data_IF_560610327828
#
_entry.id   IF_560610327828
#
_cell.length_a   1.000
_cell.length_b   1.000
_cell.length_c   1.000
_cell.angle_alpha   90.00
_cell.angle_beta   90.00
_cell.angle_gamma   90.00
#
_symmetry.space_group_name_H-M   'P 1'
#
loop_
_entity.id
_entity.type
_entity.pdbx_description
1 polymer ?
#
# COMPACT_ATOMS: atom_id res chain seq x y z
N UNK A 1 0.96 -28.72 19.15
CA UNK A 1 -0.24 -28.51 19.77
C UNK A 1 -0.98 -27.71 18.69
N UNK A 2 -1.77 -28.04 18.10
CA UNK A 2 -2.39 -27.60 16.86
C UNK A 2 -3.29 -26.39 17.28
N UNK A 3 -2.79 -25.48 16.53
CA UNK A 3 -3.17 -23.90 16.20
C UNK A 3 -4.28 -23.96 15.59
N UNK A 4 -5.82 -24.52 15.55
CA UNK A 4 -6.71 -24.72 14.64
C UNK A 4 -7.59 -23.92 15.31
N UNK A 5 -7.73 -23.61 16.92
CA UNK A 5 -8.64 -22.68 17.17
C UNK A 5 -8.13 -21.10 17.14
N UNK A 6 -6.95 -20.92 16.67
CA UNK A 6 -6.07 -19.16 16.43
C UNK A 6 -6.57 -18.84 15.23
N UNK A 7 -6.43 -20.20 14.35
CA UNK A 7 -6.78 -20.02 12.79
C UNK A 7 -8.70 -19.38 12.66
N UNK A 8 -9.54 -20.29 13.76
CA UNK A 8 -10.91 -19.97 13.48
C UNK A 8 -11.27 -19.07 13.98
N UNK A 9 -10.64 -18.49 15.25
CA UNK A 9 -11.17 -17.44 15.26
C UNK A 9 -10.82 -16.23 15.01
N UNK A 10 -9.62 -16.02 14.32
CA UNK A 10 -8.82 -15.12 13.44
C UNK A 10 -9.95 -15.02 12.06
N UNK A 11 -10.31 -16.07 12.00
CA UNK A 11 -11.41 -16.01 10.10
C UNK A 11 -12.57 -15.31 11.09
N UNK A 12 -12.95 -15.88 12.05
CA UNK A 12 -14.35 -15.98 12.80
C UNK A 12 -14.06 -13.52 12.60
N UNK A 13 -13.17 -13.50 13.32
CA UNK A 13 -12.98 -11.82 13.45
C UNK A 13 -12.69 -11.79 12.61
N UNK A 14 -12.27 -11.96 11.32
CA UNK A 14 -12.23 -10.89 10.14
C UNK A 14 -13.12 -10.93 8.99
N UNK A 15 -14.29 -11.70 9.43
CA UNK A 15 -15.95 -11.59 9.17
C UNK A 15 -16.46 -10.85 9.83
N UNK A 16 -16.27 -10.26 10.74
CA UNK A 16 -17.17 -9.47 11.60
C UNK A 16 -16.95 -8.27 11.55
N UNK A 17 -15.72 -7.73 11.38
CA UNK A 17 -15.00 -6.39 10.88
C UNK A 17 -14.57 -6.43 9.49
N UNK A 18 -15.32 -5.04 8.70
CA UNK A 18 -14.64 -5.07 7.51
C UNK A 18 -13.23 -4.31 7.29
N UNK A 19 -12.38 -5.28 6.57
CA UNK A 19 -11.08 -4.90 6.37
C UNK A 19 -10.57 -3.07 6.29
N UNK A 20 -11.72 -2.41 5.59
CA UNK A 20 -11.44 -1.10 5.75
C UNK A 20 -11.70 -0.11 7.42
N UNK A 21 -12.20 -1.02 7.79
CA UNK A 21 -12.68 0.06 9.41
C UNK A 21 -11.53 -0.37 9.93
N UNK A 22 -10.96 -1.91 10.05
CA UNK A 22 -9.38 -1.73 10.88
C UNK A 22 -8.69 -1.10 10.24
N UNK A 23 -8.68 -0.92 8.94
CA UNK A 23 -7.07 -0.17 7.85
C UNK A 23 -7.44 1.34 8.40
N UNK A 24 -8.70 1.72 8.57
CA UNK A 24 -9.13 2.73 8.91
C UNK A 24 -8.71 3.64 10.65
N UNK A 25 -8.80 2.40 11.44
CA UNK A 25 -8.00 2.58 13.01
C UNK A 25 -6.80 2.43 13.14
N UNK A 26 -6.33 1.88 12.07
CA UNK A 26 -4.31 1.48 12.31
C UNK A 26 -3.97 3.19 11.39
N UNK A 27 -4.46 3.48 10.42
CA UNK A 27 -3.90 4.83 10.16
C UNK A 27 -4.16 5.56 10.97
N UNK A 28 -5.38 5.85 11.50
CA UNK A 28 -5.50 6.57 12.85
C UNK A 28 -4.49 6.70 13.75
N UNK A 29 -4.30 5.36 14.54
CA UNK A 29 -3.52 4.75 15.26
C UNK A 29 -2.01 5.84 14.96
N UNK A 30 -1.62 5.22 13.87
CA UNK A 30 -0.20 5.33 12.88
C UNK A 30 -0.17 7.00 13.34
N UNK A 31 -1.07 7.57 12.81
CA UNK A 31 -0.90 9.84 12.75
C UNK A 31 -0.96 10.15 14.09
N UNK A 32 -1.16 9.18 15.61
CA UNK A 32 -1.66 9.36 16.90
C UNK A 32 -0.21 9.27 17.27
N UNK A 33 0.58 8.28 16.86
CA UNK A 33 1.72 7.67 17.79
C UNK A 33 2.81 8.33 16.52
N UNK A 34 2.82 8.47 15.96
CA UNK A 34 4.08 9.30 14.96
C UNK A 34 4.34 10.67 15.06
N UNK A 35 3.20 11.25 15.63
CA UNK A 35 3.39 12.86 16.10
C UNK A 35 4.70 13.40 17.25
N UNK A 36 3.49 12.11 18.38
CA UNK A 36 4.46 12.32 19.71
C UNK A 36 6.09 11.72 19.77
N UNK A 37 6.45 10.61 18.83
CA UNK A 37 7.44 9.98 18.57
C UNK A 37 8.83 10.96 17.41
N UNK A 38 8.00 11.89 16.72
CA UNK A 38 8.66 12.54 16.13
C UNK A 38 8.86 14.07 17.09
N UNK A 39 7.96 14.43 17.60
CA UNK A 39 8.06 15.69 18.87
C UNK A 39 8.98 15.38 19.96
N UNK A 40 9.29 13.88 19.98
CA UNK A 40 10.61 13.24 21.49
C UNK A 40 11.50 13.90 20.77
N UNK A 41 11.99 13.70 19.77
CA UNK A 41 12.96 13.84 18.52
C UNK A 41 13.10 15.26 18.08
N UNK A 42 12.13 16.00 18.84
CA UNK A 42 11.98 17.24 18.58
C UNK A 42 11.95 17.62 17.64
N UNK A 43 11.11 17.36 16.53
CA UNK A 43 10.35 17.47 15.29
C UNK A 43 8.93 17.54 15.43
N UNK A 44 8.68 18.97 14.77
CA UNK A 44 7.21 19.33 15.31
C UNK A 44 6.83 18.74 13.66
N UNK A 45 6.11 18.27 13.51
CA UNK A 45 5.19 17.61 12.27
C UNK A 45 3.75 17.42 12.74
N UNK A 46 2.55 17.31 11.59
CA UNK A 46 1.78 17.17 11.57
C UNK A 46 1.04 16.06 10.32
N UNK A 47 0.43 14.80 11.13
CA UNK A 47 0.56 14.03 10.27
C UNK A 47 -1.16 13.52 9.90
N UNK A 48 -1.76 13.69 8.42
CA UNK A 48 -2.81 13.38 8.26
C UNK A 48 -2.72 12.17 6.84
N UNK A 49 -3.62 11.67 7.06
CA UNK A 49 -4.81 10.79 6.40
C UNK A 49 -4.75 11.17 5.03
N UNK A 50 -4.12 10.83 4.15
CA UNK A 50 -4.27 11.29 2.37
C UNK A 50 -5.02 10.36 1.59
N UNK A 51 -4.94 9.62 1.93
CA UNK A 51 -5.57 8.03 1.22
C UNK A 51 -5.85 6.79 2.06
N UNK A 52 -7.21 6.56 1.84
CA UNK A 52 -7.56 4.78 2.70
C UNK A 52 -8.51 4.17 1.28
N UNK A 53 -7.90 3.09 1.24
CA UNK A 53 -8.31 2.11 0.14
C UNK A 53 -8.30 0.65 0.67
N UNK A 54 -9.30 0.12 1.21
CA UNK A 54 -9.07 -1.94 1.77
C UNK A 54 -7.80 -1.65 2.79
N UNK A 55 -6.99 -2.49 2.71
CA UNK A 55 -6.01 -2.47 3.31
C UNK A 55 -4.81 -1.40 3.16
N UNK A 56 -4.98 -0.83 2.03
CA UNK A 56 -3.69 0.20 1.51
C UNK A 56 -3.68 1.60 2.33
N UNK A 57 -3.38 2.16 3.31
CA UNK A 57 -3.33 3.59 2.98
C UNK A 57 -1.95 4.71 3.34
N UNK A 58 -1.98 5.59 2.82
CA UNK A 58 -1.19 6.55 3.04
C UNK A 58 -1.93 7.61 3.92
N UNK A 59 -0.69 8.19 4.82
CA UNK A 59 -0.37 9.24 5.46
C UNK A 59 1.15 10.57 5.34
N UNK A 60 0.95 11.61 5.18
CA UNK A 60 1.04 12.62 4.41
C UNK A 60 1.70 13.34 6.01
N UNK A 61 3.21 13.13 6.45
CA UNK A 61 3.93 13.72 7.13
C UNK A 61 4.50 14.97 6.88
N UNK A 62 3.93 16.21 7.28
CA UNK A 62 4.41 17.76 7.16
C UNK A 62 5.40 17.71 8.65
N UNK A 63 6.78 18.19 8.08
CA UNK A 63 7.47 18.62 8.95
C UNK A 63 7.51 20.21 9.34
N UNK A 64 7.12 20.77 10.06
CA UNK A 64 6.97 22.34 9.97
C UNK A 64 7.53 22.87 10.95
N UNK A 65 8.04 22.37 12.10
CA UNK A 65 9.73 23.01 12.59
C UNK A 65 10.37 21.99 13.27
N UNK A 66 11.93 22.28 13.77
CA UNK A 66 12.24 20.93 14.16
C UNK A 66 13.17 22.44 15.69
N UNK A 67 13.46 21.33 16.40
CA UNK A 67 14.39 21.75 17.42
C UNK A 67 15.33 21.12 17.25
N UNK A 68 16.43 22.14 16.71
CA UNK A 68 17.79 21.71 16.90
C UNK A 68 18.68 21.26 18.05
N UNK A 69 18.33 21.70 19.52
CA UNK A 69 19.20 21.87 20.73
C UNK A 69 18.50 19.98 20.74
N UNK A 70 17.04 20.20 20.89
CA UNK A 70 16.31 19.06 21.06
C UNK A 70 17.18 17.39 20.35
N UNK A 71 16.99 18.35 19.32
CA UNK A 71 18.04 17.08 18.26
C UNK A 71 19.26 16.60 18.48
N UNK A 72 19.63 18.00 19.00
CA UNK A 72 21.61 17.39 19.15
C UNK A 72 21.56 16.69 20.23
N UNK A 73 21.01 16.98 21.55
CA UNK A 73 20.84 16.76 22.92
C UNK A 73 20.51 15.00 22.77
N UNK A 74 20.05 14.35 21.38
CA UNK A 74 19.77 13.07 21.13
C UNK A 74 20.58 12.42 20.74
N UNK A 75 21.58 12.95 19.84
CA UNK A 75 22.31 12.83 18.81
C UNK A 75 22.09 13.07 17.52
N UNK A 76 20.72 13.59 17.27
CA UNK A 76 20.11 12.86 15.92
C UNK A 76 21.14 14.45 14.96
N UNK A 77 21.25 14.96 15.49
CA UNK A 77 22.47 16.16 14.49
C UNK A 77 23.33 16.47 15.72
N UNK A 78 24.40 16.85 14.72
CA UNK A 78 25.80 17.75 15.64
C UNK A 78 25.27 18.44 16.27
N UNK A 79 26.27 19.00 17.57
CA UNK A 79 26.12 20.49 18.25
C UNK A 79 26.39 21.62 17.57
N UNK A 80 27.30 21.08 16.25
CA UNK A 80 28.01 22.43 15.68
C UNK A 80 26.53 22.81 14.63
N UNK A 81 26.07 22.21 14.18
CA UNK A 81 24.52 22.32 13.64
C UNK A 81 23.70 22.98 13.87
N UNK A 82 23.52 22.34 15.09
CA UNK A 82 22.30 23.21 16.10
C UNK A 82 22.69 24.17 16.12
N UNK A 83 24.09 24.86 16.75
CA UNK A 83 24.75 26.11 16.74
C UNK A 83 24.79 26.57 15.29
N UNK A 84 24.93 26.24 14.48
CA UNK A 84 24.99 27.30 13.66
C UNK A 84 23.53 27.33 12.39
N UNK A 85 22.50 26.75 13.24
CA UNK A 85 21.27 26.69 12.79
C UNK A 85 20.44 28.14 13.91
N UNK A 86 21.02 28.60 14.92
CA UNK A 86 20.58 29.42 15.77
C UNK A 86 21.25 30.53 15.21
N UNK A 87 22.51 30.77 14.62
CA UNK A 87 23.13 31.89 13.89
C UNK A 87 22.34 32.03 12.80
N UNK A 88 21.36 31.52 12.14
CA UNK A 88 20.34 32.29 11.10
C UNK A 88 19.33 33.08 12.17
N UNK A 89 18.76 33.36 13.17
CA UNK A 89 17.78 33.86 13.76
C UNK A 89 18.57 35.42 13.60
N UNK A 90 19.92 35.62 13.11
CA UNK A 90 20.41 36.81 13.42
C UNK A 90 20.83 37.62 11.26
N UNK A 91 20.08 36.44 10.28
CA UNK A 91 19.82 37.11 9.42
C UNK A 91 18.97 37.35 8.73
N UNK A 92 18.67 38.41 7.55
CA UNK A 92 17.47 38.89 7.03
C UNK A 92 16.68 37.72 6.63
N UNK A 93 15.38 38.34 6.65
CA UNK A 93 13.93 37.34 6.30
C UNK A 93 14.21 36.53 5.02
N UNK A 94 14.59 37.40 3.91
CA UNK A 94 14.91 36.81 2.96
C UNK A 94 15.79 35.66 2.54
N UNK A 95 16.69 35.66 3.53
CA UNK A 95 17.78 34.75 3.40
C UNK A 95 17.57 33.61 4.51
N UNK A 96 16.83 33.88 5.54
CA UNK A 96 16.36 32.82 7.01
C UNK A 96 15.35 32.22 5.76
N UNK A 97 14.20 32.18 5.37
CA UNK A 97 13.53 31.00 4.95
C UNK A 97 14.10 30.37 3.90
N UNK A 98 14.78 30.39 2.95
CA UNK A 98 15.09 29.86 1.65
C UNK A 98 16.32 28.33 2.80
N UNK A 99 17.45 29.18 3.92
CA UNK A 99 17.90 28.17 4.95
C UNK A 99 17.23 27.55 5.19
N UNK A 100 16.14 28.05 5.92
CA UNK A 100 15.92 27.21 6.99
C UNK A 100 14.76 26.03 6.26
N UNK A 101 13.96 26.07 5.31
CA UNK A 101 13.60 25.40 4.52
C UNK A 101 14.18 24.56 3.61
N UNK A 102 15.97 24.67 3.46
CA UNK A 102 16.65 23.62 2.88
C UNK A 102 17.37 22.80 3.72
N UNK A 103 17.29 23.29 5.15
CA UNK A 103 17.75 22.47 6.79
C UNK A 103 16.83 21.77 6.77
N UNK A 104 15.50 21.82 7.06
CA UNK A 104 13.99 21.59 7.43
C UNK A 104 13.92 19.98 6.37
N UNK A 105 14.19 20.18 4.81
CA UNK A 105 14.44 19.37 3.73
C UNK A 105 15.18 18.72 4.67
N UNK A 106 16.46 18.88 4.95
CA UNK A 106 17.32 17.47 5.00
C UNK A 106 17.28 16.68 6.76
N UNK A 107 16.23 17.48 7.29
CA UNK A 107 15.86 16.69 8.69
C UNK A 107 14.59 15.25 8.12
N UNK A 108 13.85 15.86 6.75
CA UNK A 108 12.69 15.33 6.44
C UNK A 108 13.25 14.25 5.66
N UNK A 109 14.48 14.50 4.88
CA UNK A 109 14.63 13.37 4.05
C UNK A 109 15.61 12.19 5.66
N UNK A 110 16.52 12.62 6.06
CA UNK A 110 16.90 11.91 6.80
C UNK A 110 15.85 10.78 7.54
N UNK A 111 15.17 11.36 7.85
CA UNK A 111 13.44 11.20 8.83
C UNK A 111 13.20 9.23 7.74
N UNK A 112 13.22 9.66 6.52
CA UNK A 112 13.12 8.70 5.21
C UNK A 112 13.47 6.96 5.62
N UNK A 113 14.63 6.92 5.84
CA UNK A 113 15.34 5.84 6.44
C UNK A 113 14.32 4.75 7.36
N UNK A 114 14.33 5.93 8.51
CA UNK A 114 13.82 6.10 9.70
C UNK A 114 12.73 5.27 10.57
N UNK A 115 11.71 6.13 9.79
CA UNK A 115 10.63 5.99 9.98
C UNK A 115 9.97 4.74 9.26
N UNK A 116 9.88 3.85 8.72
CA UNK A 116 9.55 3.03 7.92
C UNK A 116 9.78 1.67 8.82
N UNK A 117 10.93 1.72 9.40
CA UNK A 117 10.83 0.67 10.35
C UNK A 117 10.51 1.03 11.75
N UNK A 118 10.40 1.77 11.88
CA UNK A 118 10.12 2.46 13.09
C UNK A 118 8.41 2.05 13.46
N UNK A 119 7.75 2.20 12.58
CA UNK A 119 5.74 2.19 12.48
C UNK A 119 6.22 1.05 11.84
N UNK A 120 6.29 0.31 11.53
CA UNK A 120 6.71 -1.27 11.19
C UNK A 120 7.01 -2.17 12.64
N UNK A 121 7.69 -1.84 13.18
CA UNK A 121 8.13 -2.67 14.49
C UNK A 121 7.25 -2.44 15.39
N UNK A 122 6.42 -0.92 15.46
CA UNK A 122 4.95 -0.75 16.65
C UNK A 122 3.72 -1.18 16.30
N UNK A 123 3.76 -1.47 14.57
CA UNK A 123 2.43 -1.93 13.87
C UNK A 123 2.54 -3.75 14.34
N UNK A 124 3.89 -3.85 14.70
CA UNK A 124 3.87 -5.57 14.70
C UNK A 124 3.67 -6.07 16.22
N UNK A 125 3.99 -5.37 17.28
CA UNK A 125 4.58 -5.24 18.52
C UNK A 125 3.06 -4.57 19.28
N UNK A 126 2.62 -3.34 19.28
CA UNK A 126 1.29 -3.29 19.47
C UNK A 126 0.11 -3.29 18.83
N UNK A 127 0.30 -3.43 17.97
CA UNK A 127 -1.42 -3.83 16.60
C UNK A 127 -1.37 -5.27 16.58
N UNK A 128 -0.08 -6.13 16.49
CA UNK A 128 -0.32 -7.49 16.71
C UNK A 128 -0.22 -7.65 14.23
N UNK A 129 -0.05 -6.76 14.03
CA UNK A 129 -0.12 -6.71 12.63
C UNK A 129 1.67 -6.28 12.02
N UNK A 130 1.09 -7.42 10.64
CA UNK A 130 2.49 -6.83 9.49
C UNK A 130 1.71 -6.24 8.94
N UNK A 131 2.74 -4.99 8.17
CA UNK A 131 2.64 -3.84 7.57
C UNK A 131 3.96 -4.19 6.88
N UNK A 132 3.41 -3.78 5.51
CA UNK A 132 4.71 -3.25 4.40
C UNK A 132 4.81 -2.03 4.37
N UNK A 133 5.62 -0.99 5.19
CA UNK A 133 5.46 0.55 5.11
C UNK A 133 6.69 0.80 4.55
N UNK A 134 6.56 2.11 3.80
CA UNK A 134 7.44 2.55 3.03
C UNK A 134 7.42 4.23 2.62
N UNK A 135 8.38 4.77 2.94
CA UNK A 135 8.08 6.29 2.81
C UNK A 135 9.17 7.05 1.76
N UNK A 136 8.72 7.77 1.46
CA UNK A 136 9.96 8.45 0.49
C UNK A 136 9.13 9.98 0.29
N UNK A 137 10.36 10.66 -0.88
CA UNK A 137 10.03 12.53 -0.59
C UNK A 137 8.84 12.87 -1.24
N UNK A 138 8.32 13.90 -1.23
CA UNK A 138 6.75 14.49 -1.77
C UNK A 138 7.10 14.51 -3.48
N UNK A 139 8.19 14.41 -3.87
CA UNK A 139 8.59 14.87 -5.35
C UNK A 139 8.43 13.10 -5.62
N UNK A 140 8.33 12.62 -5.17
CA UNK A 140 7.84 10.51 -5.88
C UNK A 140 6.53 10.38 -5.19
N UNK A 141 6.10 10.92 -4.31
CA UNK A 141 4.43 10.83 -3.75
C UNK A 141 3.90 10.04 -4.85
N UNK A 142 3.59 10.84 -6.06
CA UNK A 142 2.76 10.44 -6.87
C UNK A 142 2.84 9.07 -7.37
N UNK A 143 4.45 9.16 -8.19
CA UNK A 143 4.75 7.36 -8.53
C UNK A 143 4.31 6.61 -7.94
N UNK A 144 4.92 6.70 -6.54
CA UNK A 144 4.67 5.57 -5.57
C UNK A 144 3.09 5.21 -5.35
N UNK A 145 2.12 6.22 -5.21
CA UNK A 145 0.82 5.96 -4.43
C UNK A 145 0.85 5.17 -6.00
N UNK A 146 0.57 5.52 -7.41
CA UNK A 146 0.26 4.89 -8.47
C UNK A 146 0.76 3.64 -8.48
N UNK A 147 2.29 3.16 -8.15
CA UNK A 147 2.49 2.11 -8.32
C UNK A 147 1.98 0.82 -7.06
N UNK A 148 1.52 1.81 -5.84
CA UNK A 148 0.70 0.80 -4.80
C UNK A 148 -0.41 0.35 -5.20
N UNK A 149 -1.35 1.35 -6.11
CA UNK A 149 -2.30 1.56 -6.74
C UNK A 149 -2.25 -0.05 -7.31
N UNK A 150 -1.46 0.55 -8.69
CA UNK A 150 -1.45 -0.61 -9.59
C UNK A 150 -0.78 -2.07 -9.36
N UNK A 151 -0.24 -1.88 -8.33
CA UNK A 151 0.11 -3.31 -7.60
C UNK A 151 -1.70 -4.01 -7.12
N UNK A 152 -2.22 -3.43 -6.21
CA UNK A 152 -3.02 -3.62 -5.70
C UNK A 152 -4.59 -4.22 -6.58
N UNK A 153 -4.72 -3.32 -7.70
CA UNK A 153 -5.59 -3.73 -8.50
C UNK A 153 -5.55 -4.95 -9.36
N UNK A 154 -3.78 -5.58 -9.63
CA UNK A 154 -3.53 -6.60 -10.15
C UNK A 154 -3.77 -7.97 -9.30
N UNK A 155 -3.39 -7.76 -8.39
CA UNK A 155 -3.86 -8.69 -7.21
C UNK A 155 -5.61 -8.96 -6.61
N UNK A 156 -6.31 -7.68 -6.67
CA UNK A 156 -7.48 -7.71 -6.56
C UNK A 156 -8.37 -8.92 -8.02
N UNK A 157 -7.54 -8.12 -9.20
CA UNK A 157 -7.60 -9.27 -10.53
C UNK A 157 -7.75 -10.57 -10.56
N UNK A 158 -6.38 -10.89 -10.09
CA UNK A 158 -5.81 -12.30 -10.25
C UNK A 158 -6.66 -12.97 -9.00
N UNK A 159 -7.27 -12.37 -7.69
CA UNK A 159 -8.61 -12.93 -6.78
C UNK A 159 -9.46 -13.09 -7.71
N UNK A 160 -10.29 -12.30 -8.22
CA UNK A 160 -11.39 -12.60 -8.81
C UNK A 160 -11.13 -13.49 -9.94
N UNK A 161 -10.09 -13.80 -10.55
CA UNK A 161 -9.57 -15.12 -11.78
C UNK A 161 -9.70 -16.10 -11.19
N UNK A 162 -8.96 -16.42 -9.69
CA UNK A 162 -9.08 -17.48 -9.23
C UNK A 162 -10.28 -17.65 -8.76
N UNK A 163 -11.03 -16.84 -8.50
CA UNK A 163 -13.01 -16.67 -7.78
C UNK A 163 -13.37 -17.70 -8.85
N UNK A 164 -13.10 -17.05 -9.76
CA UNK A 164 -13.87 -17.37 -11.41
C UNK A 164 -13.82 -18.94 -11.77
N UNK A 165 -12.22 -19.14 -11.55
CA UNK A 165 -11.81 -20.50 -11.90
C UNK A 165 -12.22 -21.47 -10.79
N UNK A 166 -12.31 -21.12 -9.71
CA UNK A 166 -12.94 -21.98 -8.57
C UNK A 166 -14.70 -22.24 -8.86
N UNK A 167 -15.11 -20.87 -8.82
CA UNK A 167 -16.71 -21.35 -9.14
C UNK A 167 -16.99 -22.10 -10.57
N UNK A 168 -16.05 -21.87 -11.82
CA UNK A 168 -16.21 -22.68 -12.78
C UNK A 168 -16.31 -23.95 -12.50
N UNK A 169 -15.14 -24.17 -11.76
CA UNK A 169 -14.80 -25.80 -11.59
C UNK A 169 -15.61 -26.05 -10.33
N UNK A 170 -16.44 -25.68 -9.55
CA UNK A 170 -17.79 -26.10 -8.69
C UNK A 170 -18.75 -26.31 -9.62
N UNK A 171 -19.31 -25.32 -10.02
CA UNK A 171 -20.65 -25.63 -10.86
C UNK A 171 -20.80 -27.07 -12.33
N UNK A 172 -19.20 -27.03 -12.59
CA UNK A 172 -19.03 -28.27 -13.84
C UNK A 172 -18.89 -29.74 -12.85
N UNK A 173 -18.65 -29.69 -11.85
CA UNK A 173 -18.44 -30.82 -11.02
C UNK A 173 -19.30 -31.10 -9.69
N UNK A 174 -19.73 -30.25 -9.55
CA UNK A 174 -20.41 -30.66 -8.65
C UNK A 174 -19.94 -31.02 -7.18
N UNK A 175 -19.04 -31.13 -6.65
CA UNK A 175 -18.15 -31.55 -5.71
C UNK A 175 -16.85 -30.68 -5.43
N UNK A 176 -17.20 -30.46 -3.88
CA UNK A 176 -16.37 -29.57 -3.13
C UNK A 176 -14.71 -29.86 -3.16
N UNK A 177 -14.01 -30.72 -3.85
CA UNK A 177 -13.03 -30.36 -4.24
C UNK A 177 -12.32 -31.24 -5.37
N UNK A 178 -12.31 -30.62 -6.57
CA UNK A 178 -12.18 -31.44 -8.27
C UNK A 178 -10.72 -31.54 -7.90
N UNK A 179 -10.67 -32.53 -8.39
CA UNK A 179 -8.53 -32.84 -8.56
C UNK A 179 -8.32 -32.52 -10.08
N UNK A 180 -6.71 -32.29 -9.71
CA UNK A 180 -5.93 -31.85 -10.87
C UNK A 180 -6.54 -32.24 -12.24
N UNK A 181 -6.53 -33.07 -12.18
CA UNK A 181 -7.03 -34.12 -13.53
C UNK A 181 -8.35 -33.71 -14.19
N UNK A 182 -9.29 -32.83 -13.43
CA UNK A 182 -10.53 -32.92 -13.87
C UNK A 182 -10.37 -31.31 -13.96
N UNK A 183 -9.70 -30.53 -13.62
CA UNK A 183 -9.74 -29.02 -14.29
C UNK A 183 -8.43 -29.04 -15.14
N UNK A 184 -8.20 -29.70 -15.47
CA UNK A 184 -6.91 -30.08 -16.76
C UNK A 184 -7.83 -30.57 -17.81
N UNK A 185 -8.61 -31.51 -17.40
CA UNK A 185 -9.76 -32.09 -18.55
C UNK A 185 -10.94 -31.37 -18.90
N UNK A 186 -11.48 -30.41 -17.88
CA UNK A 186 -12.41 -29.43 -18.28
C UNK A 186 -12.02 -27.59 -18.84
N UNK A 187 -10.60 -27.52 -18.59
CA UNK A 187 -9.54 -26.78 -19.46
C UNK A 187 -9.11 -27.06 -20.94
N UNK A 188 -9.39 -28.04 -21.17
CA UNK A 188 -9.09 -29.01 -22.71
C UNK A 188 -10.42 -28.77 -23.13
N UNK A 189 -11.63 -29.26 -22.71
CA UNK A 189 -12.64 -29.02 -23.41
C UNK A 189 -13.17 -27.72 -23.65
N UNK A 190 -12.74 -26.79 -23.04
CA UNK A 190 -13.12 -25.32 -22.78
C UNK A 190 -12.33 -24.63 -24.25
N UNK A 191 -11.07 -24.83 -24.17
CA UNK A 191 -10.39 -24.76 -25.31
C UNK A 191 -10.77 -25.20 -26.93
N UNK A 192 -11.15 -26.34 -26.70
CA UNK A 192 -12.23 -27.33 -27.99
C UNK A 192 -13.08 -26.52 -28.21
N UNK A 193 -13.95 -26.00 -27.53
CA UNK A 193 -15.18 -24.94 -27.40
C UNK A 193 -15.27 -23.89 -28.08
N UNK A 194 -14.46 -23.34 -27.06
CA UNK A 194 -13.90 -21.63 -27.74
C UNK A 194 -12.94 -21.89 -29.25
N UNK A 195 -12.24 -23.15 -29.86
CA UNK A 195 -11.71 -22.96 -31.38
C UNK A 195 -12.55 -23.47 -32.06
N UNK A 196 -13.81 -24.04 -31.79
CA UNK A 196 -15.16 -24.05 -32.62
C UNK A 196 -15.62 -23.16 -32.51
N UNK A 197 -16.07 -22.16 -31.87
CA UNK A 197 -16.96 -20.94 -31.70
C UNK A 197 -16.22 -20.09 -32.70
N UNK A 198 -14.81 -20.21 -32.36
CA UNK A 198 -14.25 -19.02 -33.75
C UNK A 198 -14.08 -19.29 -34.87
N UNK A 199 -14.00 -20.78 -35.26
CA UNK A 199 -13.62 -21.34 -36.80
C UNK A 199 -15.60 -21.08 -37.33
N UNK A 200 -16.53 -21.22 -36.05
CA UNK A 200 -17.52 -20.83 -37.18
C UNK A 200 -17.95 -19.29 -37.23
N UNK A 201 -17.34 -18.91 -35.96
CA UNK A 201 -17.19 -16.73 -36.86
C UNK A 201 -16.64 -16.97 -37.76
N UNK A 202 -15.33 -17.80 -38.06
CA UNK A 202 -14.21 -17.18 -39.19
C UNK A 202 -15.17 -18.01 -40.58
N UNK A 203 -15.88 -18.63 -40.33
CA UNK A 203 -16.54 -19.41 -41.43
C UNK A 203 -17.54 -18.50 -41.89
N UNK A 204 -18.49 -18.03 -40.92
CA UNK A 204 -19.29 -17.13 -41.47
C UNK A 204 -19.43 -15.71 -41.91
N UNK A 205 -17.65 -15.04 -41.14
CA UNK A 205 -17.46 -13.62 -41.96
C UNK A 205 -16.53 -14.24 -43.77
N UNK A 206 -16.53 -15.63 -43.99
CA UNK A 206 -15.56 -15.88 -45.27
C UNK A 206 -17.07 -16.36 -46.35
N UNK A 207 -17.87 -16.44 -45.60
CA UNK A 207 -19.38 -16.33 -46.26
C UNK A 207 -19.88 -15.65 -47.04
N UNK A 208 -18.71 -15.13 -47.56
CA UNK A 208 -19.74 -13.30 -48.61
C UNK A 208 -20.66 -14.13 -49.33
N UNK A 209 -21.62 -12.88 -49.06
CA UNK A 209 -23.08 -12.74 -49.83
C UNK A 209 -22.89 -12.90 -51.27
N UNK A 210 -23.08 -13.78 -51.97
CA UNK A 210 -22.80 -13.88 -53.60
C UNK A 210 -23.16 -12.50 -53.95
N UNK A 211 -22.31 -12.09 -54.98
CA UNK A 211 -22.75 -10.20 -55.27
C UNK A 211 -23.90 -11.29 -56.62
N UNK A 212 -24.58 -10.85 -56.46
CA UNK A 212 -25.93 -11.05 -57.73
C UNK A 212 -25.54 -9.77 -58.32
N UNK A 213 -24.83 -10.81 -59.74
CA UNK A 213 -24.20 -9.84 -60.96
C UNK A 213 -26.02 -9.38 -61.57
N UNK A 214 -26.61 -8.34 -61.00
CA UNK A 214 -27.22 -6.88 -62.43
C UNK A 214 -26.51 -6.20 -63.68
#
# INVERSE_FOLDING_TARGET
>A
GNNVLGDVAGHIANQVVPAGDVAQGIAAAVCDNLQPGLAERGIAASCELAFLQSNFFVVLVQVRSADFQRMAAKGVVMRATAQLVQCFEFMPLPVRRPLLASVLRQVATGLIPSVPGEVRSDLAARGGVEARVTAAPLDDEAALVFAAVAGLRREELERRRQQSLRGAAQDFTGQEEPTFAEVTRAIARKADSDMKWMSDLVRSALEFPACDEE
#
